data_IF_668098614886
#
_entry.id   IF_668098614886
#
_cell.length_a   1.000
_cell.length_b   1.000
_cell.length_c   1.000
_cell.angle_alpha   90.00
_cell.angle_beta   90.00
_cell.angle_gamma   90.00
#
_symmetry.space_group_name_H-M   'P 1'
#
loop_
_entity.id
_entity.type
_entity.pdbx_description
1 polymer ?
#
# COMPACT_ATOMS: atom_id res chain seq x y z
N UNK A 1 29.19 -26.63 94.32
CA UNK A 1 28.08 -25.55 93.93
C UNK A 1 28.19 -25.30 92.09
N UNK A 2 27.36 -25.21 91.70
CA UNK A 2 27.42 -24.84 89.89
C UNK A 2 27.15 -22.93 90.01
N UNK A 3 27.80 -23.22 88.88
CA UNK A 3 27.39 -23.08 87.39
C UNK A 3 28.19 -23.09 86.35
N UNK A 4 27.08 -23.75 85.17
CA UNK A 4 27.33 -23.51 83.59
C UNK A 4 26.69 -22.00 83.04
N UNK A 5 27.44 -21.20 82.47
CA UNK A 5 27.03 -22.03 80.87
C UNK A 5 28.63 -21.74 80.22
N UNK A 6 28.52 -21.45 78.31
CA UNK A 6 27.45 -21.31 77.70
C UNK A 6 28.56 -21.50 76.30
N UNK A 7 28.16 -22.40 75.64
CA UNK A 7 27.78 -22.24 73.84
C UNK A 7 27.99 -20.93 73.63
N UNK A 8 28.65 -20.70 72.37
CA UNK A 8 28.35 -19.21 71.83
C UNK A 8 28.67 -20.10 70.61
N UNK A 9 28.15 -20.72 69.96
CA UNK A 9 27.20 -20.01 69.10
C UNK A 9 27.57 -19.27 67.62
N UNK A 10 27.93 -20.54 66.41
CA UNK A 10 27.51 -20.03 65.35
C UNK A 10 28.17 -18.69 64.29
N UNK A 11 29.00 -18.33 63.60
CA UNK A 11 29.61 -18.23 62.58
C UNK A 11 29.57 -18.71 61.71
N UNK A 12 28.51 -19.33 60.61
CA UNK A 12 28.60 -20.21 59.28
C UNK A 12 27.50 -19.24 58.56
N UNK A 13 27.22 -18.15 58.67
CA UNK A 13 26.20 -17.55 57.82
C UNK A 13 26.62 -16.57 56.93
N UNK A 14 27.69 -17.21 56.22
CA UNK A 14 28.66 -16.44 54.63
C UNK A 14 28.15 -16.62 53.43
N UNK A 15 28.56 -18.27 53.15
CA UNK A 15 27.71 -18.60 52.18
C UNK A 15 26.59 -18.45 50.92
N UNK A 16 25.57 -18.58 51.64
CA UNK A 16 23.88 -18.77 51.28
C UNK A 16 23.08 -17.41 50.63
N UNK A 17 23.68 -16.23 51.06
CA UNK A 17 23.21 -14.77 50.61
C UNK A 17 24.11 -14.61 49.52
N UNK A 18 25.17 -14.54 49.16
CA UNK A 18 25.62 -14.82 47.86
C UNK A 18 25.49 -15.68 46.75
N UNK A 19 25.10 -17.12 47.54
CA UNK A 19 24.59 -17.84 46.22
C UNK A 19 23.04 -17.92 46.09
N UNK A 20 22.00 -16.39 46.55
CA UNK A 20 20.69 -16.18 46.25
C UNK A 20 21.15 -15.35 45.66
N UNK A 21 22.34 -14.17 45.85
CA UNK A 21 22.52 -12.61 44.67
C UNK A 21 22.72 -12.91 43.80
N UNK A 22 23.70 -14.32 43.29
CA UNK A 22 23.80 -14.19 42.09
C UNK A 22 23.03 -15.29 41.28
N UNK A 23 22.07 -16.09 42.00
CA UNK A 23 20.86 -16.62 41.58
C UNK A 23 20.18 -15.92 41.01
N UNK A 24 19.64 -14.89 42.27
CA UNK A 24 18.73 -13.71 41.32
C UNK A 24 19.42 -12.40 40.07
N UNK A 25 20.11 -12.72 39.94
CA UNK A 25 20.96 -11.15 39.16
C UNK A 25 21.02 -12.51 37.99
N UNK A 26 21.29 -13.82 38.03
CA UNK A 26 21.17 -14.49 36.78
C UNK A 26 19.96 -14.43 36.29
N UNK A 27 19.10 -15.09 37.16
CA UNK A 27 17.21 -14.24 36.60
C UNK A 27 16.83 -13.38 36.36
N UNK A 28 17.27 -12.41 36.57
CA UNK A 28 17.26 -11.11 36.22
C UNK A 28 17.55 -10.92 34.67
N UNK A 29 19.02 -11.41 34.55
CA UNK A 29 19.73 -11.37 33.15
C UNK A 29 19.03 -12.13 32.47
N UNK A 30 18.62 -13.49 32.85
CA UNK A 30 17.62 -14.23 31.76
C UNK A 30 16.36 -14.05 31.40
N UNK A 31 15.79 -13.27 32.41
CA UNK A 31 14.56 -12.30 31.84
C UNK A 31 14.47 -11.40 30.86
N UNK A 32 15.62 -10.65 31.17
CA UNK A 32 16.01 -9.53 30.31
C UNK A 32 16.51 -9.81 29.30
N UNK A 33 17.41 -11.26 28.94
CA UNK A 33 17.78 -11.69 27.70
C UNK A 33 16.34 -11.95 26.96
N UNK A 34 15.22 -12.84 27.79
CA UNK A 34 14.04 -13.46 27.14
C UNK A 34 13.09 -12.20 26.95
N UNK A 35 12.86 -11.74 27.28
CA UNK A 35 11.57 -10.21 27.29
C UNK A 35 12.94 -9.53 26.04
N UNK A 36 13.65 -9.19 26.13
CA UNK A 36 14.72 -8.33 24.99
C UNK A 36 14.50 -9.05 23.65
N UNK A 37 14.91 -10.59 23.69
CA UNK A 37 14.57 -11.65 22.63
C UNK A 37 12.98 -11.73 21.86
N UNK A 38 12.24 -11.52 23.01
CA UNK A 38 10.64 -11.27 21.90
C UNK A 38 10.25 -10.37 22.15
N UNK A 39 11.02 -9.19 21.98
CA UNK A 39 10.63 -7.86 21.80
C UNK A 39 10.21 -8.35 20.32
N UNK A 40 9.01 -7.31 20.07
CA UNK A 40 9.25 -7.61 18.27
C UNK A 40 10.69 -7.27 18.05
N UNK A 41 10.91 -6.86 17.22
CA UNK A 41 12.05 -6.85 16.45
C UNK A 41 11.48 -5.73 15.53
N UNK A 42 11.85 -4.03 15.90
CA UNK A 42 11.27 -2.75 15.21
C UNK A 42 10.75 -3.25 13.85
N UNK A 43 9.85 -3.54 13.61
CA UNK A 43 9.60 -4.26 12.13
C UNK A 43 10.17 -2.86 11.25
N UNK A 44 10.95 -2.95 10.31
CA UNK A 44 11.49 -2.13 9.63
C UNK A 44 10.27 -1.14 8.73
N UNK A 45 10.15 -0.03 9.12
CA UNK A 45 8.73 0.30 8.22
C UNK A 45 8.68 0.40 7.24
N UNK A 46 9.54 -0.09 6.47
CA UNK A 46 10.05 -0.16 5.16
C UNK A 46 9.51 -1.40 4.24
N UNK A 47 9.95 -2.50 5.53
CA UNK A 47 9.58 -3.77 5.23
C UNK A 47 7.98 -4.13 5.45
N UNK A 48 7.17 -3.55 7.09
CA UNK A 48 5.99 -3.50 7.10
C UNK A 48 5.01 -2.64 5.55
N UNK A 49 5.62 -1.73 4.86
CA UNK A 49 5.39 -1.05 3.67
C UNK A 49 4.50 -1.90 2.71
N UNK A 50 6.18 -2.52 2.37
CA UNK A 50 6.45 -3.79 1.07
C UNK A 50 5.85 -4.45 1.23
N UNK A 51 5.11 -5.41 2.44
CA UNK A 51 4.19 -6.05 2.55
C UNK A 51 2.82 -6.05 1.71
N UNK A 52 2.29 -4.51 1.88
CA UNK A 52 1.11 -4.49 1.41
C UNK A 52 1.55 -4.79 -0.42
N UNK A 53 2.24 -4.73 -1.08
CA UNK A 53 2.83 -4.51 -2.58
C UNK A 53 2.59 -5.38 -3.23
N UNK A 54 2.10 -5.96 -3.92
CA UNK A 54 1.47 -7.27 -4.24
C UNK A 54 2.02 -7.83 -5.87
N UNK A 55 2.54 -6.26 -6.54
CA UNK A 55 3.19 -6.40 -7.45
C UNK A 55 5.00 -6.70 -7.37
N UNK A 56 5.33 -7.62 -7.97
CA UNK A 56 6.81 -8.05 -7.14
C UNK A 56 7.96 -6.75 -7.89
N UNK A 57 7.20 -6.04 -9.30
CA UNK A 57 8.60 -5.45 -10.03
C UNK A 57 8.00 -4.10 -9.68
N UNK A 58 7.11 -3.39 -8.70
CA UNK A 58 6.87 -2.30 -8.14
C UNK A 58 7.40 -2.70 -6.73
N UNK A 59 7.52 -3.85 -5.81
CA UNK A 59 8.16 -4.10 -4.90
C UNK A 59 9.37 -3.74 -4.75
N UNK A 60 10.19 -4.06 -5.99
CA UNK A 60 11.71 -3.90 -6.24
C UNK A 60 11.78 -2.18 -6.42
N UNK A 61 11.01 -1.95 -7.01
CA UNK A 61 11.08 -0.51 -7.51
C UNK A 61 11.15 0.20 -6.19
N UNK A 62 10.04 -0.03 -5.40
CA UNK A 62 9.87 0.59 -4.15
C UNK A 62 11.07 0.39 -3.13
N UNK A 63 11.82 -0.76 -2.65
CA UNK A 63 13.20 -0.98 -2.23
C UNK A 63 13.96 -0.07 -2.36
N UNK A 64 14.30 0.33 -3.79
CA UNK A 64 14.82 1.43 -4.33
C UNK A 64 14.64 2.63 -4.54
N UNK A 65 13.57 3.24 -4.01
CA UNK A 65 12.37 4.01 -3.80
C UNK A 65 13.27 5.50 -4.70
N UNK A 66 14.65 6.23 -3.73
CA UNK A 66 15.66 7.31 -4.33
C UNK A 66 16.45 6.77 -5.34
N UNK A 67 16.54 5.80 -6.20
CA UNK A 67 17.51 5.14 -7.02
C UNK A 67 16.39 5.69 -8.34
N UNK A 68 15.10 5.33 -8.17
CA UNK A 68 14.24 4.84 -9.19
C UNK A 68 13.43 6.34 -9.34
N UNK A 69 13.31 7.13 -8.15
CA UNK A 69 12.68 8.32 -8.75
C UNK A 69 13.60 9.09 -9.27
N UNK A 70 15.18 9.06 -9.03
CA UNK A 70 16.07 9.67 -9.57
C UNK A 70 16.79 8.82 -11.28
N UNK A 71 16.11 7.90 -11.61
CA UNK A 71 16.52 7.59 -13.12
C UNK A 71 16.19 8.44 -13.79
N UNK A 72 17.36 8.48 -14.81
CA UNK A 72 17.04 9.36 -16.07
C UNK A 72 15.49 8.27 -17.12
N UNK A 73 15.11 9.61 -17.60
CA UNK A 73 13.76 8.83 -18.54
C UNK A 73 13.86 10.07 -19.61
N UNK A 74 13.24 9.37 -20.87
CA UNK A 74 12.82 10.72 -21.95
C UNK A 74 12.51 11.87 -21.75
N UNK A 75 12.93 12.78 -22.08
CA UNK A 75 12.71 14.00 -21.07
C UNK A 75 11.56 14.77 -22.06
N UNK A 76 10.22 15.27 -21.25
CA UNK A 76 8.99 15.92 -21.31
C UNK A 76 9.00 17.42 -21.03
N UNK A 77 9.12 18.39 -22.09
CA UNK A 77 8.86 19.59 -21.98
C UNK A 77 7.83 20.41 -22.52
N UNK A 78 6.97 20.81 -21.14
CA UNK A 78 5.73 21.58 -21.44
C UNK A 78 5.81 23.16 -21.31
N UNK A 79 5.04 23.61 -22.61
CA UNK A 79 4.72 24.92 -22.13
C UNK A 79 3.56 25.29 -22.03
N UNK A 80 3.25 26.21 -20.43
CA UNK A 80 2.51 26.73 -19.70
C UNK A 80 1.98 28.10 -20.07
N UNK A 81 1.38 28.63 -19.13
CA UNK A 81 1.05 30.62 -19.52
C UNK A 81 2.40 30.74 -18.08
N UNK A 82 2.77 29.76 -16.99
CA UNK A 82 3.27 30.10 -16.46
C UNK A 82 5.20 29.55 -16.58
N UNK A 83 5.50 29.71 -17.77
CA UNK A 83 6.85 29.24 -18.29
C UNK A 83 6.72 27.64 -19.30
N UNK A 84 8.02 27.37 -19.16
CA UNK A 84 8.43 26.01 -19.68
C UNK A 84 8.85 24.85 -18.70
N UNK A 85 8.35 24.15 -18.77
CA UNK A 85 8.81 23.08 -17.48
C UNK A 85 9.41 21.56 -18.28
N UNK A 86 10.33 21.04 -17.47
CA UNK A 86 10.82 20.06 -17.57
C UNK A 86 11.11 18.97 -16.57
N UNK A 87 10.32 17.82 -17.12
CA UNK A 87 11.01 16.29 -16.77
C UNK A 87 12.04 15.55 -17.15
N UNK A 88 12.96 15.24 -16.52
CA UNK A 88 13.88 14.28 -17.15
C UNK A 88 14.04 12.65 -16.02
N UNK A 89 13.33 12.90 -14.84
CA UNK A 89 12.77 11.34 -14.23
C UNK A 89 11.99 11.64 -13.65
N UNK A 90 11.56 10.96 -12.58
CA UNK A 90 10.33 10.58 -11.95
C UNK A 90 9.88 12.21 -10.88
N UNK A 91 11.15 12.00 -10.10
CA UNK A 91 11.09 13.63 -9.06
C UNK A 91 10.53 14.56 -9.74
N UNK A 92 11.14 14.85 -10.96
CA UNK A 92 10.66 16.20 -11.63
C UNK A 92 9.50 16.07 -12.30
N UNK A 93 9.04 15.05 -12.54
CA UNK A 93 7.60 14.67 -13.32
C UNK A 93 6.60 14.83 -11.92
N UNK A 94 6.48 14.34 -10.81
CA UNK A 94 5.71 14.48 -9.58
C UNK A 94 5.57 15.93 -9.25
N UNK A 95 6.98 16.13 -9.14
CA UNK A 95 7.13 17.74 -8.61
C UNK A 95 6.12 18.65 -9.37
N UNK A 96 5.93 18.65 -10.97
CA UNK A 96 4.79 19.01 -11.76
C UNK A 96 3.64 18.54 -12.32
N UNK A 97 3.32 17.52 -11.81
CA UNK A 97 1.78 17.04 -11.87
C UNK A 97 0.84 17.27 -11.10
N UNK A 98 1.16 18.05 -9.59
CA UNK A 98 0.00 18.32 -9.08
C UNK A 98 -0.14 20.12 -9.20
N UNK A 99 0.00 20.53 -9.92
CA UNK A 99 -1.04 21.77 -10.79
C UNK A 99 -1.35 21.48 -12.26
N UNK A 100 -2.82 22.12 -11.82
CA UNK A 100 -4.23 21.81 -12.73
C UNK A 100 -3.01 21.73 -14.25
N UNK A 101 -2.59 23.15 -14.53
CA UNK A 101 -1.98 23.40 -16.20
C UNK A 101 -0.79 22.74 -16.64
N UNK A 102 0.04 22.65 -15.54
CA UNK A 102 1.15 21.87 -15.86
C UNK A 102 0.80 20.09 -16.03
N UNK A 103 0.38 19.56 -15.26
CA UNK A 103 -0.14 18.29 -14.92
C UNK A 103 -1.12 18.07 -15.95
N UNK A 104 -1.87 18.31 -16.80
CA UNK A 104 -2.71 18.25 -17.77
C UNK A 104 -1.82 18.05 -19.10
N UNK A 105 -0.76 19.40 -19.10
CA UNK A 105 0.27 19.06 -20.23
C UNK A 105 1.08 18.16 -20.29
N UNK A 106 1.80 17.34 -19.21
CA UNK A 106 2.30 16.48 -18.81
C UNK A 106 1.61 15.02 -19.11
N UNK A 107 0.29 15.06 -18.81
CA UNK A 107 -0.80 13.68 -19.29
C UNK A 107 -0.79 13.36 -20.71
N UNK A 108 -0.91 15.01 -21.37
CA UNK A 108 -1.55 14.76 -22.76
C UNK A 108 -0.22 15.00 -23.42
N UNK A 109 1.16 14.63 -23.09
CA UNK A 109 2.03 14.51 -23.70
C UNK A 109 2.74 12.86 -24.60
N UNK A 110 3.06 13.06 -25.47
CA UNK A 110 3.30 11.34 -26.22
C UNK A 110 4.58 10.99 -25.04
N UNK A 111 5.47 11.36 -24.53
CA UNK A 111 6.14 10.46 -23.59
C UNK A 111 5.56 10.12 -22.41
N UNK A 112 4.32 10.55 -21.90
CA UNK A 112 3.66 10.72 -20.49
C UNK A 112 3.59 9.31 -20.43
N UNK A 113 3.68 8.21 -20.83
CA UNK A 113 3.51 6.51 -21.08
C UNK A 113 4.79 6.14 -19.64
N UNK A 114 6.25 6.93 -20.08
CA UNK A 114 6.74 6.65 -19.54
C UNK A 114 7.40 6.80 -17.79
N UNK A 115 6.18 7.55 -17.39
CA UNK A 115 6.40 8.54 -16.43
C UNK A 115 4.92 7.98 -15.56
N UNK A 116 3.92 6.84 -16.08
CA UNK A 116 2.75 6.54 -15.73
C UNK A 116 2.96 5.86 -13.73
N UNK A 117 3.91 5.45 -13.62
CA UNK A 117 4.28 4.64 -12.64
C UNK A 117 4.91 5.54 -11.35
N UNK A 118 5.12 6.23 -12.17
CA UNK A 118 6.02 7.64 -10.82
C UNK A 118 4.96 8.26 -9.89
N UNK A 119 3.88 8.70 -10.30
CA UNK A 119 3.05 8.99 -9.24
C UNK A 119 2.54 7.97 -8.66
N UNK A 120 2.09 6.66 -8.97
CA UNK A 120 2.01 5.34 -8.36
C UNK A 120 3.08 5.36 -6.89
N UNK A 121 4.24 5.24 -7.47
CA UNK A 121 5.66 5.46 -6.58
C UNK A 121 5.70 6.23 -5.60
N UNK A 122 5.21 7.48 -5.62
CA UNK A 122 5.31 8.38 -4.95
C UNK A 122 4.01 8.08 -3.67
N UNK A 123 2.81 7.40 -4.20
CA UNK A 123 1.49 7.32 -3.65
C UNK A 123 2.44 6.22 -2.61
N UNK A 124 2.51 5.18 -3.23
CA UNK A 124 2.77 3.67 -2.23
C UNK A 124 4.07 4.06 -1.41
N UNK A 125 5.00 4.70 -1.43
CA UNK A 125 6.11 5.44 -0.44
C UNK A 125 5.38 6.37 0.76
N UNK A 126 4.20 7.12 0.65
CA UNK A 126 3.89 7.68 1.52
C UNK A 126 2.49 6.92 1.81
N UNK A 127 2.33 5.52 1.53
CA UNK A 127 1.01 4.96 2.06
C UNK A 127 1.30 4.25 3.49
N UNK A 128 0.58 3.78 4.46
CA UNK A 128 0.61 3.41 5.32
C UNK A 128 0.23 1.98 5.22
N UNK A 129 0.26 0.94 6.26
CA UNK A 129 -0.03 -0.33 6.48
C UNK A 129 -1.22 -0.19 7.02
N UNK A 130 -2.79 -0.66 6.22
CA UNK A 130 -4.13 -0.80 6.76
C UNK A 130 -4.43 -1.60 8.07
N UNK A 131 -5.31 -0.78 8.85
CA UNK A 131 -5.43 -2.00 9.90
C UNK A 131 -6.46 -2.41 10.19
N UNK A 132 -7.31 -2.23 9.17
CA UNK A 132 -8.66 -3.29 8.43
C UNK A 132 -8.61 -3.62 7.40
N UNK A 133 -8.71 -4.99 6.79
CA UNK A 133 -8.38 -5.22 5.83
C UNK A 133 -9.92 -5.77 4.76
N UNK A 134 -10.33 -5.53 3.66
CA UNK A 134 -11.34 -5.57 2.89
C UNK A 134 -11.62 -7.16 2.83
N UNK A 135 -10.84 -7.96 2.52
CA UNK A 135 -10.91 -9.47 2.33
C UNK A 135 -9.38 -10.22 2.54
N UNK A 136 -9.02 -11.18 3.02
CA UNK A 136 -8.11 -12.13 3.37
C UNK A 136 -7.36 -12.38 1.59
N UNK A 137 -5.44 -11.61 1.52
CA UNK A 137 -5.21 -11.71 0.13
C UNK A 137 -5.76 -13.22 -0.59
N UNK A 138 -5.78 -14.45 -0.79
CA UNK A 138 -5.86 -15.48 -1.76
C UNK A 138 -7.30 -15.27 -1.95
N UNK A 139 -8.17 -13.88 -1.37
CA UNK A 139 -9.03 -13.70 -2.01
C UNK A 139 -10.15 -12.47 -2.28
N UNK A 140 -8.61 -11.67 -2.73
CA UNK A 140 -8.88 -10.35 -2.51
C UNK A 140 -9.19 -9.81 -4.37
N UNK A 141 -9.05 -10.41 -5.35
CA UNK A 141 -9.61 -10.25 -6.47
C UNK A 141 -10.66 -10.72 -6.55
N UNK A 142 -11.04 -11.57 -5.72
CA UNK A 142 -13.11 -11.83 -5.42
C UNK A 142 -13.68 -10.43 -4.49
N UNK A 143 -13.23 -10.15 -3.68
CA UNK A 143 -13.86 -9.27 -2.90
C UNK A 143 -14.16 -8.35 -4.02
N UNK A 144 -13.13 -8.04 -4.59
CA UNK A 144 -13.06 -6.58 -5.65
C UNK A 144 -14.30 -7.02 -6.78
N UNK A 145 -14.04 -8.14 -7.22
CA UNK A 145 -14.96 -8.67 -8.09
C UNK A 145 -16.39 -8.68 -7.75
N UNK A 146 -17.05 -8.41 -6.60
CA UNK A 146 -18.03 -8.91 -5.56
C UNK A 146 -18.74 -6.81 -5.60
N UNK A 147 -18.08 -6.28 -5.08
CA UNK A 147 -17.75 -4.94 -4.80
C UNK A 147 -17.77 -3.54 -5.64
N UNK A 148 -16.88 -4.17 -6.66
CA UNK A 148 -16.75 -2.93 -7.62
C UNK A 148 -17.74 -2.66 -8.11
N UNK A 149 -17.98 -1.06 -8.21
CA UNK A 149 -18.76 -0.24 -8.92
C UNK A 149 -18.22 -0.25 -10.34
N UNK A 150 -18.88 -1.24 -11.52
CA UNK A 150 -18.07 -0.61 -12.80
C UNK A 150 -18.33 0.96 -13.10
N UNK A 151 -19.19 1.19 -13.15
CA UNK A 151 -19.48 3.09 -13.34
C UNK A 151 -18.23 3.91 -12.97
N UNK A 152 -17.62 3.67 -11.70
CA UNK A 152 -16.70 4.26 -11.22
C UNK A 152 -15.22 4.13 -12.08
N UNK A 153 -15.05 3.39 -12.69
CA UNK A 153 -14.59 2.77 -13.74
C UNK A 153 -14.55 4.24 -14.91
N UNK A 154 -15.46 4.78 -15.14
CA UNK A 154 -15.24 5.88 -16.25
C UNK A 154 -14.79 5.01 -17.72
N UNK A 155 -14.29 5.70 -18.33
CA UNK A 155 -13.96 5.30 -19.68
C UNK A 155 -12.92 3.94 -19.63
N UNK A 156 -12.41 3.27 -18.20
CA UNK A 156 -11.73 2.58 -17.97
C UNK A 156 -12.24 0.78 -18.16
N UNK A 157 -13.83 1.07 -17.70
CA UNK A 157 -14.47 -0.03 -17.39
C UNK A 157 -15.13 -0.80 -19.00
N UNK A 158 -15.38 -2.40 -19.07
CA UNK A 158 -15.34 -3.28 -20.14
C UNK A 158 -16.30 -2.34 -20.91
N UNK A 159 -15.99 -1.68 -22.13
CA UNK A 159 -17.43 -1.27 -23.28
C UNK A 159 -18.67 -1.90 -23.22
N UNK A 160 -18.78 -3.27 -23.09
CA UNK A 160 -20.12 -3.87 -23.43
C UNK A 160 -20.50 -4.36 -22.02
N UNK A 161 -20.17 -3.65 -20.60
CA UNK A 161 -20.04 -4.15 -19.84
C UNK A 161 -21.67 -3.77 -19.19
N UNK A 162 -21.91 -2.79 -19.55
CA UNK A 162 -23.31 -1.59 -19.49
C UNK A 162 -23.40 -1.39 -18.33
N UNK A 163 -24.86 -0.81 -17.53
CA UNK A 163 -24.72 -0.12 -16.12
C UNK A 163 -25.24 -1.44 -15.06
N UNK A 164 -24.11 -2.29 -14.94
CA UNK A 164 -24.39 -3.23 -14.21
C UNK A 164 -24.14 -2.78 -12.81
N UNK A 165 -24.37 -3.30 -11.97
CA UNK A 165 -24.47 -2.38 -10.43
C UNK A 165 -22.89 -2.98 -9.66
N UNK A 166 -22.76 -4.22 -9.96
CA UNK A 166 -21.10 -4.43 -9.81
C UNK A 166 -20.66 -5.49 -10.83
N UNK A 167 -18.95 -5.59 -10.67
CA UNK A 167 -18.10 -6.44 -11.73
C UNK A 167 -18.21 -7.75 -12.05
N UNK A 168 -19.03 -8.28 -10.99
CA UNK A 168 -18.99 -9.91 -11.38
C UNK A 168 -20.19 -10.17 -12.09
N UNK A 169 -21.78 -9.06 -12.07
CA UNK A 169 -22.61 -8.81 -12.96
C UNK A 169 -22.56 -8.48 -14.68
N UNK A 170 -21.19 -8.20 -15.04
CA UNK A 170 -21.13 -8.17 -16.34
C UNK A 170 -21.58 -9.04 -17.24
N UNK A 171 -22.07 -8.63 -18.56
CA UNK A 171 -22.21 -10.18 -19.10
C UNK A 171 -20.96 -10.09 -20.32
N UNK A 172 -20.27 -10.91 -19.84
CA UNK A 172 -18.33 -11.85 -20.49
C UNK A 172 -18.92 -13.44 -20.61
N UNK A 173 -17.99 -13.47 -21.95
CA UNK A 173 -17.74 -15.01 -22.57
C UNK A 173 -17.24 -15.35 -21.37
N UNK A 174 -15.93 -14.73 -20.83
CA UNK A 174 -15.33 -15.47 -19.93
C UNK A 174 -15.46 -14.21 -18.52
N UNK A 175 -15.19 -14.91 -17.33
CA UNK A 175 -14.86 -14.65 -16.24
C UNK A 175 -14.02 -15.44 -15.57
N UNK A 176 -12.80 -14.67 -15.31
CA UNK A 176 -11.93 -15.76 -14.71
C UNK A 176 -11.44 -14.71 -13.93
N UNK A 177 -11.21 -14.99 -11.78
CA UNK A 177 -10.58 -14.47 -10.74
C UNK A 177 -9.61 -15.45 -10.32
N UNK A 178 -8.30 -14.87 -10.16
CA UNK A 178 -7.53 -15.49 -9.45
C UNK A 178 -7.11 -14.89 -7.55
N UNK A 179 -6.03 -14.79 -6.85
CA UNK A 179 -6.01 -14.40 -5.82
C UNK A 179 -5.91 -12.75 -6.22
N UNK A 180 -5.52 -12.23 -7.11
CA UNK A 180 -5.15 -10.99 -7.24
C UNK A 180 -5.23 -9.83 -8.71
N UNK A 181 -5.76 -10.62 -9.39
CA UNK A 181 -6.55 -10.52 -10.83
C UNK A 181 -7.82 -11.16 -11.61
N UNK A 182 -8.52 -10.57 -12.01
CA UNK A 182 -9.74 -10.35 -12.73
C UNK A 182 -9.85 -10.30 -14.05
N UNK A 183 -9.41 -11.35 -14.71
CA UNK A 183 -9.58 -11.54 -16.77
C UNK A 183 -11.15 -11.51 -17.13
N UNK A 184 -11.83 -10.46 -17.86
CA UNK A 184 -12.99 -10.54 -18.33
C UNK A 184 -13.15 -10.61 -19.72
N UNK A 185 -13.24 -11.46 -20.87
CA UNK A 185 -13.21 -11.37 -22.03
C UNK A 185 -15.20 -11.49 -22.52
N UNK A 186 -15.35 -10.89 -23.71
CA UNK A 186 -16.47 -10.91 -24.48
C UNK A 186 -15.89 -10.60 -26.06
N UNK A 187 -16.68 -11.33 -26.86
CA UNK A 187 -15.96 -11.67 -28.50
C UNK A 187 -14.22 -11.40 -27.84
N UNK A 188 -13.85 -10.20 -29.23
CA UNK A 188 -12.01 -10.18 -29.57
C UNK A 188 -11.55 -9.97 -28.25
N UNK A 189 -12.72 -8.32 -27.24
CA UNK A 189 -12.04 -7.63 -26.65
C UNK A 189 -11.77 -8.23 -25.35
N UNK A 190 -10.38 -7.98 -24.77
CA UNK A 190 -9.96 -8.63 -23.18
C UNK A 190 -9.70 -7.58 -22.02
N UNK A 191 -10.34 -7.48 -21.12
CA UNK A 191 -10.09 -6.63 -20.02
C UNK A 191 -9.72 -7.31 -18.66
N UNK A 192 -8.63 -6.37 -18.22
CA UNK A 192 -8.23 -7.27 -16.93
C UNK A 192 -7.72 -6.02 -16.00
N UNK A 193 -7.75 -6.49 -14.60
CA UNK A 193 -7.82 -5.68 -13.56
C UNK A 193 -6.91 -6.56 -12.61
N UNK A 194 -5.92 -5.98 -12.27
CA UNK A 194 -4.86 -6.62 -11.12
C UNK A 194 -4.91 -5.91 -9.95
N UNK A 195 -5.08 -6.52 -8.85
CA UNK A 195 -4.42 -5.62 -7.64
C UNK A 195 -2.96 -5.80 -7.74
N UNK A 196 -2.70 -4.59 -7.30
CA UNK A 196 -0.67 -4.21 -7.10
C UNK A 196 -0.85 -3.46 -6.03
N UNK A 197 -1.50 -3.11 -5.07
CA UNK A 197 -0.90 -2.90 -3.76
C UNK A 197 -2.19 -2.80 -2.75
N UNK A 198 -2.21 -2.84 -1.14
CA UNK A 198 -3.13 -3.41 -0.53
C UNK A 198 -2.38 -2.38 0.50
N UNK A 199 -3.29 -0.93 0.58
CA UNK A 199 -2.06 -0.06 1.47
C UNK A 199 -3.61 1.02 2.17
N UNK A 200 -2.96 1.71 3.21
CA UNK A 200 -3.51 3.04 3.52
C UNK A 200 -3.51 4.35 2.63
N UNK A 201 -4.06 5.02 2.01
CA UNK A 201 -3.97 6.37 1.10
C UNK A 201 -4.78 7.22 1.62
N UNK A 202 -5.94 6.95 1.83
CA UNK A 202 -7.18 7.86 2.26
C UNK A 202 -6.92 8.15 3.81
N UNK A 203 -6.23 7.30 4.65
CA UNK A 203 -6.26 8.23 6.19
C UNK A 203 -7.34 7.88 6.93
N UNK A 204 -7.80 6.68 6.34
CA UNK A 204 -8.98 6.21 7.26
C UNK A 204 -8.37 4.68 7.70
N UNK A 205 -8.49 4.21 8.73
CA UNK A 205 -7.95 2.53 9.26
C UNK A 205 -8.41 1.52 7.97
N UNK A 206 -9.39 1.88 7.09
CA UNK A 206 -9.83 1.11 6.08
C UNK A 206 -9.23 0.72 4.77
N UNK A 207 -8.45 -0.11 4.54
CA UNK A 207 -7.87 -0.57 2.95
C UNK A 207 -8.12 0.10 2.12
N UNK A 208 -7.46 0.75 1.28
CA UNK A 208 -7.42 1.13 -0.07
C UNK A 208 -7.07 -0.07 -1.30
N UNK A 209 -7.32 -0.01 -2.46
CA UNK A 209 -6.36 -1.02 -3.36
C UNK A 209 -6.03 -0.34 -4.80
N UNK A 210 -4.68 -0.25 -4.64
CA UNK A 210 -4.21 0.17 -5.42
C UNK A 210 -4.45 -0.98 -6.94
N UNK A 211 -4.89 -0.66 -8.12
CA UNK A 211 -4.95 -1.53 -9.16
C UNK A 211 -4.57 -1.07 -10.50
N UNK A 212 -4.53 -2.05 -11.01
CA UNK A 212 -4.08 -2.30 -12.92
C UNK A 212 -4.95 -2.54 -13.35
N UNK A 213 -5.36 -1.53 -14.25
CA UNK A 213 -6.31 -2.05 -14.95
C UNK A 213 -6.10 -1.90 -16.50
N UNK A 214 -5.91 -2.63 -17.22
CA UNK A 214 -5.67 -3.49 -18.55
C UNK A 214 -7.01 -3.29 -19.57
N UNK A 215 -6.64 -3.13 -21.15
CA UNK A 215 -7.32 -3.21 -21.91
C UNK A 215 -6.32 -3.85 -23.45
N UNK A 216 -6.38 -5.23 -23.68
CA UNK A 216 -6.37 -6.10 -24.81
C UNK A 216 -4.35 -6.03 -24.19
N UNK A 217 -3.59 -5.78 -24.87
CA UNK A 217 -2.12 -5.46 -25.07
C UNK A 217 -1.28 -4.16 -24.79
N UNK A 218 -2.57 -3.28 -24.35
CA UNK A 218 -1.97 -1.79 -24.09
C UNK A 218 -1.70 -1.92 -22.64
N UNK A 219 -0.34 -0.86 -22.19
CA UNK A 219 -0.06 -0.30 -20.83
C UNK A 219 -1.48 -0.31 -19.49
N UNK A 220 -1.47 -0.95 -18.80
CA UNK A 220 -2.64 -0.58 -18.18
C UNK A 220 -2.75 0.78 -17.28
N UNK A 221 -3.66 1.39 -16.99
CA UNK A 221 -4.13 2.60 -16.05
C UNK A 221 -3.99 2.45 -14.42
N UNK A 222 -3.57 2.92 -13.27
CA UNK A 222 -3.51 2.91 -12.47
C UNK A 222 -4.96 3.30 -11.56
N UNK A 223 -5.53 2.60 -10.91
CA UNK A 223 -6.60 3.68 -9.78
C UNK A 223 -6.81 2.97 -8.48
N UNK A 224 -7.49 3.86 -7.79
CA UNK A 224 -7.33 3.46 -6.30
C UNK A 224 -9.02 2.75 -5.94
N UNK A 225 -8.86 1.80 -5.32
CA UNK A 225 -10.35 1.48 -5.27
C UNK A 225 -10.28 1.50 -3.98
N UNK A 226 -11.93 2.54 -3.40
CA UNK A 226 -12.14 2.79 -2.02
C UNK A 226 -12.98 2.12 -1.56
N UNK A 227 -13.57 2.49 -0.26
CA UNK A 227 -14.77 1.38 0.15
C UNK A 227 -15.81 2.45 0.28
N UNK A 228 -17.41 2.57 -0.32
CA UNK A 228 -18.17 4.05 -0.03
C UNK A 228 -18.70 2.69 1.09
N UNK A 229 -19.70 4.10 1.76
CA UNK A 229 -20.71 3.76 2.85
C UNK A 229 -21.52 2.90 2.37
N UNK A 230 -22.00 2.34 1.07
CA UNK A 230 -22.63 1.04 0.77
C UNK A 230 -21.99 0.09 0.91
N UNK A 231 -20.88 0.18 1.38
CA UNK A 231 -19.98 -1.58 0.82
C UNK A 231 -19.46 -1.26 -0.55
N UNK A 232 -19.77 -0.59 -1.31
CA UNK A 232 -18.85 -0.90 -2.34
C UNK A 232 -18.01 -0.31 -2.49
N UNK A 233 -17.04 -0.45 -3.75
CA UNK A 233 -15.65 -0.16 -4.29
C UNK A 233 -16.01 0.59 -5.32
N UNK A 234 -15.47 2.04 -5.36
CA UNK A 234 -15.15 2.94 -5.91
C UNK A 234 -13.91 3.41 -7.06
N UNK A 235 -13.77 3.35 -7.77
CA UNK A 235 -12.25 3.64 -8.88
C UNK A 235 -12.30 4.93 -8.60
N UNK A 236 -11.19 5.64 -8.45
CA UNK A 236 -10.43 6.93 -8.17
C UNK A 236 -9.12 7.21 -8.83
N UNK A 237 -8.78 8.02 -9.66
CA UNK A 237 -7.71 8.08 -10.67
C UNK A 237 -6.82 8.37 -9.41
N UNK A 238 -5.08 8.28 -9.88
CA UNK A 238 -4.48 8.16 -8.44
C UNK A 238 -3.85 10.12 -8.64
N UNK A 239 -3.96 11.00 -9.19
CA UNK A 239 -4.02 12.36 -9.71
C UNK A 239 -5.09 12.60 -8.23
N UNK A 240 -5.84 12.37 -7.47
CA UNK A 240 -6.72 12.62 -6.27
C UNK A 240 -6.28 12.75 -5.30
N UNK A 241 -4.97 11.96 -4.97
CA UNK A 241 -4.50 11.39 -3.76
C UNK A 241 -3.50 12.29 -3.67
N UNK A 242 -2.71 12.38 -5.30
CA UNK A 242 -0.84 12.91 -5.05
C UNK A 242 -1.40 14.66 -4.91
N UNK A 243 -2.50 15.10 -4.76
CA UNK A 243 -2.56 16.68 -4.66
C UNK A 243 -2.51 17.35 -3.12
N UNK A 244 -2.68 16.35 -2.11
CA UNK A 244 -2.62 16.56 -0.49
C UNK A 244 -4.57 17.29 -0.01
N UNK A 245 -5.00 16.30 -0.61
CA UNK A 245 -6.49 16.37 -0.44
C UNK A 245 -7.09 15.33 -0.04
N UNK A 246 -6.54 13.83 -0.01
CA UNK A 246 -6.76 12.75 -0.24
C UNK A 246 -8.13 12.22 0.61
N UNK A 247 -8.62 12.78 1.90
CA UNK A 247 -9.85 12.41 2.22
C UNK A 247 -11.01 13.44 1.53
N UNK A 248 -10.50 14.54 1.79
CA UNK A 248 -12.08 15.36 1.43
C UNK A 248 -12.12 15.50 0.22
N UNK A 249 -11.70 15.41 -0.58
CA UNK A 249 -11.48 14.81 -2.10
C UNK A 249 -11.99 13.75 -2.82
N UNK A 250 -11.51 12.78 -1.94
CA UNK A 250 -11.68 11.50 -2.56
C UNK A 250 -13.53 10.85 -1.90
N UNK A 251 -13.93 11.30 -0.43
CA UNK A 251 -14.91 11.22 -0.18
C UNK A 251 -16.18 12.29 -0.80
N UNK A 252 -15.49 13.17 -1.20
CA UNK A 252 -16.65 14.24 -1.77
C UNK A 252 -16.68 13.64 -3.32
N UNK A 253 -15.85 12.92 -3.94
CA UNK A 253 -16.19 12.48 -5.56
C UNK A 253 -16.98 10.90 -5.14
N UNK A 254 -16.55 9.94 -3.87
CA UNK A 254 -16.95 8.71 -3.77
C UNK A 254 -18.87 9.22 -3.75
N UNK A 255 -18.83 10.37 -2.89
CA UNK A 255 -20.41 10.14 -2.48
C UNK A 255 -21.18 11.38 -3.44
N UNK A 256 -20.55 11.48 -4.61
CA UNK A 256 -21.08 11.91 -6.03
C UNK A 256 -21.60 11.65 -7.39
N UNK A 257 -21.82 10.66 -6.99
CA UNK A 257 -22.06 9.22 -8.71
C UNK A 257 -23.08 8.64 -7.88
#
# INVERSE_FOLDING_TARGET
MRPSPSLSDLDTSVPVFRLIAAGVLLLVLFVIATVGSTAPAEEDPMRARLAGVLDAGLRDKLSHYAETMAEERPVIEIETPEGRFKADNCTGYVALTGRDARGRGLADHPLASHYQECSLMRLLHNSRTPEEHIAPQASLARAVADRLDPATLNALAPAWGGKTRRLANVPADSFAVTDHRIDVAHGDARWSLDVVASVDVAGSPVEDLVVRVGRGSGAGTFMVLMTRDDGALAALPLNVFVAGGGLAMAQAQAQGF
#
